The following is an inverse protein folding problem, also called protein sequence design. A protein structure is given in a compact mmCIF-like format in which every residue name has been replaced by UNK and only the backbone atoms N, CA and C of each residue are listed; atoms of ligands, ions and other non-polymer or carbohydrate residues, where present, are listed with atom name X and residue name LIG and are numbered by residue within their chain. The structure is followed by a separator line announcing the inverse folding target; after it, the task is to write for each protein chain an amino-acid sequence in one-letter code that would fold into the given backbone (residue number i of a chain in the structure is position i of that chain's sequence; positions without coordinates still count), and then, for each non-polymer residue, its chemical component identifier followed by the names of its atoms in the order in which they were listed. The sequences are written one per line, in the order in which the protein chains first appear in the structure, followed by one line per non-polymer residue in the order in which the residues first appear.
data_IF_245857816394
#
_entry.id   IF_245857816394
#
_cell.length_a   1.000
_cell.length_b   1.000
_cell.length_c   1.000
_cell.angle_alpha   90.00
_cell.angle_beta   90.00
_cell.angle_gamma   90.00
#
_symmetry.space_group_name_H-M   'P 1'
#
loop_
_entity.id
_entity.type
_entity.pdbx_description
1 polymer ?
#
# COMPACT_ATOMS: atom_id res chain seq x y z
N UNK A 1 -23.79 13.12 -50.05
CA UNK A 1 -22.25 13.25 -49.44
C UNK A 1 -22.10 13.38 -48.10
N UNK A 2 -21.65 13.04 -47.24
CA UNK A 2 -21.41 13.49 -45.69
C UNK A 2 -20.60 12.21 -45.64
N UNK A 3 -19.48 12.68 -45.08
CA UNK A 3 -18.40 12.01 -44.99
C UNK A 3 -18.58 11.69 -43.51
N UNK A 4 -18.33 10.25 -43.21
CA UNK A 4 -18.14 9.52 -41.91
C UNK A 4 -16.85 9.46 -41.17
N UNK A 5 -16.52 10.01 -40.36
CA UNK A 5 -15.36 10.48 -39.69
C UNK A 5 -15.31 9.08 -38.47
N UNK A 6 -14.44 8.23 -38.40
CA UNK A 6 -14.17 7.64 -37.68
C UNK A 6 -14.06 7.61 -36.26
N UNK A 7 -14.40 7.47 -35.14
CA UNK A 7 -14.06 7.95 -33.63
C UNK A 7 -13.49 6.84 -33.20
N UNK A 8 -12.13 6.78 -33.57
CA UNK A 8 -11.01 5.82 -33.11
C UNK A 8 -10.64 6.52 -31.38
N UNK A 9 -11.13 5.77 -30.41
CA UNK A 9 -11.05 6.06 -28.85
C UNK A 9 -9.35 5.60 -28.69
N UNK A 10 -8.71 6.41 -29.08
CA UNK A 10 -7.15 6.35 -28.25
C UNK A 10 -7.17 6.40 -27.00
N UNK A 11 -6.92 5.71 -26.07
CA UNK A 11 -6.73 5.88 -24.96
C UNK A 11 -5.54 7.06 -24.42
N UNK A 12 -5.27 7.86 -24.73
CA UNK A 12 -3.69 8.78 -24.18
C UNK A 12 -4.32 9.50 -23.06
N UNK A 13 -3.54 8.47 -22.10
CA UNK A 13 -2.69 9.26 -21.00
C UNK A 13 -2.15 10.28 -21.24
N UNK A 14 -2.92 11.49 -21.31
CA UNK A 14 -2.42 12.90 -21.84
C UNK A 14 -2.26 13.20 -19.91
N UNK A 15 -0.73 12.67 -19.45
CA UNK A 15 -0.29 13.27 -18.53
C UNK A 15 0.11 14.66 -18.97
N UNK A 16 -0.34 15.80 -17.77
CA UNK A 16 0.08 16.87 -18.15
C UNK A 16 1.62 16.97 -17.48
N UNK A 17 2.44 17.28 -18.37
CA UNK A 17 3.80 17.85 -18.32
C UNK A 17 3.80 19.22 -17.44
N UNK A 18 3.66 18.76 -15.81
CA UNK A 18 4.07 19.94 -14.87
C UNK A 18 5.24 19.64 -14.91
N UNK A 19 6.05 20.73 -15.43
CA UNK A 19 7.52 21.59 -15.47
C UNK A 19 7.75 22.10 -14.29
N UNK A 20 7.63 20.96 -12.72
CA UNK A 20 8.26 21.07 -11.53
C UNK A 20 9.39 21.31 -12.35
N UNK A 21 10.67 22.04 -11.90
CA UNK A 21 12.36 21.80 -11.70
C UNK A 21 12.07 20.20 -11.22
N UNK A 22 13.26 19.63 -12.27
CA UNK A 22 13.36 18.30 -11.70
C UNK A 22 14.19 18.18 -10.64
N UNK A 23 13.57 18.13 -9.47
CA UNK A 23 14.38 17.73 -8.16
C UNK A 23 14.69 16.39 -8.56
N UNK A 24 15.83 16.02 -7.98
CA UNK A 24 16.45 14.82 -8.19
C UNK A 24 15.66 13.63 -7.49
N UNK A 25 15.14 12.82 -8.06
CA UNK A 25 14.70 11.77 -6.90
C UNK A 25 15.49 11.50 -6.97
N UNK A 26 15.49 10.71 -5.25
CA UNK A 26 17.00 9.91 -4.85
C UNK A 26 16.24 8.71 -4.11
N UNK A 27 15.97 7.61 -5.05
CA UNK A 27 15.31 6.36 -4.44
C UNK A 27 17.16 5.10 -4.43
N UNK A 28 16.76 4.59 -3.00
CA UNK A 28 17.73 3.74 -2.95
C UNK A 28 17.05 2.50 -2.61
N UNK A 29 17.36 1.44 -2.92
CA UNK A 29 17.19 -0.28 -2.97
C UNK A 29 18.24 -0.79 -2.45
N UNK A 30 18.73 -1.61 -1.10
CA UNK A 30 19.17 -1.97 -0.53
C UNK A 30 21.07 -1.40 -0.71
N UNK A 31 21.05 -0.21 -0.44
CA UNK A 31 22.09 1.01 -0.59
C UNK A 31 22.64 0.84 -2.40
N UNK A 32 21.84 0.77 -3.07
CA UNK A 32 22.12 0.80 -4.38
C UNK A 32 20.76 2.23 -5.04
N UNK A 33 21.94 3.70 -5.49
CA UNK A 33 20.58 4.01 -5.61
C UNK A 33 19.99 4.07 -7.21
N UNK A 34 18.62 4.72 -7.66
CA UNK A 34 18.01 4.12 -8.50
C UNK A 34 18.08 5.75 -9.19
N UNK A 35 18.92 6.12 -10.23
CA UNK A 35 18.69 7.49 -11.03
C UNK A 35 17.15 6.99 -12.14
N UNK A 36 17.16 6.21 -13.02
CA UNK A 36 16.90 6.07 -14.00
C UNK A 36 15.82 4.62 -14.10
N UNK A 37 14.36 4.67 -15.38
CA UNK A 37 13.96 3.76 -15.37
C UNK A 37 14.19 2.31 -15.26
N UNK A 38 13.99 1.15 -14.66
CA UNK A 38 14.42 -0.06 -14.98
C UNK A 38 13.81 -1.19 -13.94
N UNK A 39 14.13 -2.26 -14.51
CA UNK A 39 14.17 -3.30 -13.80
C UNK A 39 15.08 -4.21 -13.24
N UNK A 40 15.44 -5.05 -12.09
CA UNK A 40 16.22 -5.34 -11.93
C UNK A 40 16.02 -6.40 -10.74
N UNK A 41 17.13 -7.45 -10.36
CA UNK A 41 16.90 -8.31 -9.52
C UNK A 41 17.88 -7.77 -8.64
N UNK A 42 17.31 -7.62 -7.00
CA UNK A 42 18.25 -7.09 -6.15
C UNK A 42 19.23 -7.77 -5.80
N UNK A 43 20.50 -7.67 -5.34
CA UNK A 43 21.81 -8.60 -5.39
C UNK A 43 21.70 -9.14 -3.70
N UNK A 44 22.14 -10.56 -4.25
CA UNK A 44 21.43 -11.26 -2.35
C UNK A 44 20.44 -11.58 -2.83
N UNK A 45 19.51 -11.45 -3.68
CA UNK A 45 17.64 -12.10 -3.35
C UNK A 45 17.17 -12.74 -4.69
N UNK A 46 16.32 -12.67 -5.13
CA UNK A 46 15.47 -12.81 -6.10
C UNK A 46 14.22 -12.01 -6.15
N UNK A 47 13.71 -12.45 -7.32
CA UNK A 47 12.38 -11.46 -7.63
C UNK A 47 12.41 -10.43 -8.43
N UNK A 48 11.83 -9.26 -8.73
CA UNK A 48 11.95 -7.97 -9.50
C UNK A 48 11.48 -7.35 -8.48
N UNK A 49 12.72 -6.29 -8.99
CA UNK A 49 12.50 -4.53 -8.45
C UNK A 49 12.13 -3.42 -9.91
N UNK A 50 10.76 -2.84 -9.94
CA UNK A 50 10.85 -1.98 -11.17
C UNK A 50 10.34 -0.42 -10.80
N UNK A 51 11.56 0.28 -11.19
CA UNK A 51 11.09 1.81 -11.38
C UNK A 51 10.61 2.57 -12.17
N UNK A 52 9.70 3.43 -12.15
CA UNK A 52 9.44 4.70 -12.70
C UNK A 52 9.21 5.42 -12.48
N UNK A 53 10.12 6.48 -12.82
CA UNK A 53 10.39 7.79 -12.55
C UNK A 53 9.29 9.07 -13.22
N UNK A 54 8.55 8.92 -13.98
CA UNK A 54 7.37 9.54 -14.30
C UNK A 54 6.51 9.83 -13.79
N UNK A 55 6.12 8.55 -12.92
CA UNK A 55 5.16 8.29 -12.15
C UNK A 55 5.42 8.11 -10.53
N UNK A 56 7.05 8.28 -10.04
CA UNK A 56 6.96 7.86 -9.05
C UNK A 56 7.19 6.41 -8.39
N UNK A 57 6.86 5.40 -8.85
CA UNK A 57 6.31 4.04 -8.43
C UNK A 57 7.57 3.04 -8.44
N UNK A 58 7.91 2.14 -7.56
CA UNK A 58 8.66 0.98 -7.04
C UNK A 58 7.50 -0.01 -7.10
N UNK A 59 7.88 -0.78 -7.63
CA UNK A 59 7.09 -2.54 -8.15
C UNK A 59 7.98 -3.44 -7.43
N UNK A 60 7.73 -3.91 -6.28
CA UNK A 60 8.35 -5.25 -5.70
C UNK A 60 7.79 -6.45 -6.25
N UNK A 61 7.51 -7.38 -7.23
CA UNK A 61 7.77 -8.37 -7.67
C UNK A 61 8.25 -9.48 -6.80
N UNK A 62 7.85 -10.44 -5.91
CA UNK A 62 8.39 -11.58 -5.60
C UNK A 62 9.92 -11.32 -4.74
N UNK A 63 10.19 -10.16 -4.44
CA UNK A 63 10.97 -9.47 -4.35
C UNK A 63 11.77 -10.57 -2.37
N UNK A 64 12.71 -11.48 -2.76
CA UNK A 64 13.23 -12.04 -1.72
C UNK A 64 14.61 -11.91 -1.04
N UNK A 65 14.93 -11.17 -0.01
CA UNK A 65 15.70 -10.63 0.86
C UNK A 65 15.99 -11.44 2.02
N UNK A 66 16.43 -12.81 2.18
CA UNK A 66 16.38 -13.68 3.43
C UNK A 66 17.28 -12.97 4.34
N UNK A 67 18.12 -11.95 3.90
CA UNK A 67 19.60 -11.51 4.81
C UNK A 67 20.10 -10.21 4.03
N UNK A 68 19.77 -9.10 4.48
CA UNK A 68 20.71 -8.15 3.93
C UNK A 68 21.21 -7.07 5.09
N UNK A 69 22.67 -6.59 4.79
CA UNK A 69 22.97 -5.29 5.58
C UNK A 69 22.68 -4.12 5.33
N UNK A 70 21.88 -3.41 4.62
CA UNK A 70 21.53 -1.85 4.40
C UNK A 70 20.13 -1.82 4.30
N UNK A 71 19.93 -0.31 4.73
CA UNK A 71 18.36 -0.39 4.59
C UNK A 71 17.56 -0.73 3.05
N UNK A 72 16.73 -1.09 3.42
CA UNK A 72 16.03 -2.20 2.22
C UNK A 72 15.67 -0.96 1.06
N UNK A 73 14.65 0.41 1.66
CA UNK A 73 14.16 1.52 0.97
C UNK A 73 14.18 2.46 1.57
N UNK A 74 14.70 3.36 0.75
CA UNK A 74 15.13 5.00 1.01
C UNK A 74 14.85 6.03 0.05
N UNK A 75 13.92 6.75 0.66
CA UNK A 75 13.15 8.16 -0.28
C UNK A 75 13.24 9.60 0.52
N UNK A 76 13.97 10.42 -0.55
CA UNK A 76 14.10 11.58 -0.27
C UNK A 76 13.47 12.81 -0.97
N UNK A 77 13.11 14.10 -0.27
CA UNK A 77 12.43 14.99 -0.92
C UNK A 77 11.41 15.32 -2.01
N UNK A 78 10.80 13.85 -2.08
CA UNK A 78 9.81 13.45 -2.81
C UNK A 78 8.36 14.00 -2.10
N UNK A 79 7.24 14.47 -3.34
CA UNK A 79 6.29 14.91 -3.06
C UNK A 79 4.97 13.68 -3.22
N UNK A 80 5.46 12.09 -3.62
CA UNK A 80 4.56 11.57 -3.20
C UNK A 80 5.75 9.63 -4.10
N UNK A 81 5.78 8.95 -3.19
CA UNK A 81 6.13 7.36 -3.83
C UNK A 81 5.23 6.58 -3.67
N UNK A 82 4.99 6.13 -4.68
CA UNK A 82 4.24 4.75 -4.53
C UNK A 82 5.12 3.30 -4.68
N UNK A 83 4.60 2.64 -3.77
CA UNK A 83 5.37 0.84 -3.94
C UNK A 83 3.99 0.26 -4.21
N UNK A 84 4.49 -0.49 -5.02
CA UNK A 84 3.19 -1.63 -5.47
C UNK A 84 3.62 -2.98 -5.22
N UNK A 85 3.29 -3.75 -4.83
CA UNK A 85 3.44 -4.96 -3.85
C UNK A 85 2.65 -5.90 -5.03
N UNK A 86 4.07 -6.86 -5.45
CA UNK A 86 3.57 -7.97 -6.05
C UNK A 86 4.08 -9.16 -6.01
N UNK A 87 3.05 -9.93 -5.81
CA UNK A 87 3.21 -11.67 -4.68
C UNK A 87 3.72 -11.34 -3.50
N UNK A 88 4.64 -12.49 -3.07
CA UNK A 88 5.06 -12.33 -1.66
C UNK A 88 6.39 -11.81 -1.69
N UNK A 89 6.47 -10.47 -0.66
CA UNK A 89 8.02 -10.04 -0.91
C UNK A 89 8.61 -10.18 0.67
N UNK A 90 9.60 -10.83 0.87
CA UNK A 90 10.30 -10.82 1.83
C UNK A 90 11.15 -9.92 2.27
N UNK A 91 11.97 -9.70 3.33
CA UNK A 91 12.90 -8.63 3.71
C UNK A 91 13.63 -8.92 4.80
N UNK A 92 15.14 -9.44 5.40
CA UNK A 92 15.69 -9.61 6.44
C UNK A 92 16.87 -8.67 6.29
N UNK A 93 16.66 -7.31 6.88
CA UNK A 93 17.54 -6.35 7.07
C UNK A 93 18.23 -5.54 8.28
N UNK A 94 19.45 -5.78 8.53
CA UNK A 94 20.05 -5.28 9.20
C UNK A 94 20.01 -3.83 9.93
N UNK A 95 19.96 -2.60 8.88
CA UNK A 95 18.91 -1.73 9.18
C UNK A 95 17.87 -1.50 9.01
N UNK A 96 17.44 -0.13 8.74
CA UNK A 96 15.94 0.13 8.69
C UNK A 96 15.28 -0.43 7.40
N UNK A 97 14.09 -0.82 7.30
CA UNK A 97 12.75 -1.96 6.63
C UNK A 97 12.66 -0.29 5.48
N UNK A 98 12.09 1.11 6.13
CA UNK A 98 11.94 1.94 5.10
C UNK A 98 12.25 3.28 5.71
N UNK A 99 13.25 4.16 5.31
CA UNK A 99 13.87 5.39 5.57
C UNK A 99 13.26 6.56 4.48
N UNK A 100 12.32 7.20 5.48
CA UNK A 100 11.57 8.73 4.21
C UNK A 100 12.32 9.98 5.37
N UNK A 101 12.67 10.50 3.76
CA UNK A 101 12.68 12.23 4.24
C UNK A 101 12.18 12.99 3.31
N UNK A 102 11.29 13.76 4.62
CA UNK A 102 10.17 15.07 3.98
C UNK A 102 9.33 14.59 2.39
N UNK A 103 9.15 13.05 2.75
CA UNK A 103 8.54 12.23 1.32
C UNK A 103 6.88 11.36 2.07
N UNK A 104 5.96 11.76 1.31
CA UNK A 104 4.51 10.54 1.61
C UNK A 104 4.91 9.69 1.02
N UNK A 105 4.51 8.53 1.33
CA UNK A 105 4.92 7.15 0.74
C UNK A 105 3.41 6.74 0.99
N UNK A 106 3.09 5.64 -0.03
CA UNK A 106 2.12 4.67 -0.42
C UNK A 106 2.48 3.62 -0.82
N UNK A 107 2.06 2.40 0.20
CA UNK A 107 2.08 1.08 -0.10
C UNK A 107 0.65 0.96 -0.66
N UNK A 108 0.61 0.14 -2.07
CA UNK A 108 -0.55 -0.47 -2.36
C UNK A 108 -0.15 -1.81 -3.24
N UNK A 109 -1.47 -3.11 -4.06
CA UNK A 109 -1.76 -4.14 -4.38
C UNK A 109 -1.64 -5.38 -4.10
N UNK A 110 -2.08 -6.09 -4.49
CA UNK A 110 -2.80 -7.11 -3.88
C UNK A 110 -1.56 -8.00 -3.31
N UNK A 111 -0.28 -8.04 -3.19
CA UNK A 111 0.92 -8.67 -2.73
C UNK A 111 0.86 -8.50 -1.25
N UNK A 112 2.22 -8.86 -0.50
CA UNK A 112 2.34 -8.54 0.38
C UNK A 112 3.91 -8.11 1.07
N UNK A 113 4.17 -7.69 1.85
CA UNK A 113 5.87 -7.24 2.32
C UNK A 113 5.74 -7.82 3.60
N UNK A 114 6.70 -8.33 3.69
CA UNK A 114 7.50 -8.85 4.93
C UNK A 114 8.84 -8.90 5.46
N UNK A 115 9.12 -8.19 6.23
CA UNK A 115 9.87 -7.47 6.59
C UNK A 115 10.46 -7.37 8.23
N UNK A 116 11.72 -8.04 8.78
CA UNK A 116 12.09 -8.55 9.96
C UNK A 116 13.38 -7.36 9.75
N UNK A 117 13.53 -6.42 10.54
CA UNK A 117 14.59 -5.25 10.58
C UNK A 117 14.95 -5.84 12.34
N UNK A 118 16.68 -5.69 12.22
CA UNK A 118 17.72 -5.80 13.35
C UNK A 118 17.88 -4.34 13.69
N UNK A 119 17.31 -3.35 13.26
CA UNK A 119 17.35 -2.19 13.99
C UNK A 119 16.24 -2.16 14.99
N UNK A 120 16.44 -1.08 15.71
CA UNK A 120 15.29 -1.05 16.40
C UNK A 120 14.01 -0.18 16.43
N UNK A 121 13.73 0.25 15.48
CA UNK A 121 12.89 0.69 14.73
C UNK A 121 13.07 0.40 13.27
N UNK A 122 11.94 -0.29 12.54
CA UNK A 122 11.85 -0.86 11.50
C UNK A 122 11.57 -0.02 10.27
N UNK A 123 11.00 1.22 10.24
CA UNK A 123 10.72 2.24 9.71
C UNK A 123 11.31 3.83 10.54
N UNK A 124 12.12 4.60 9.88
CA UNK A 124 12.60 5.70 10.25
C UNK A 124 12.40 6.39 9.69
N UNK A 125 11.69 7.75 9.62
CA UNK A 125 11.42 9.31 9.40
C UNK A 125 12.13 10.44 9.71
N UNK A 126 12.20 10.81 9.01
CA UNK A 126 13.04 12.82 8.99
C UNK A 126 12.46 13.63 8.21
N UNK A 127 11.20 13.54 8.59
CA UNK A 127 10.23 14.86 8.06
C UNK A 127 10.35 16.26 8.63
N UNK A 128 10.06 17.26 8.13
CA UNK A 128 10.22 18.81 8.55
C UNK A 128 8.86 19.12 8.69
N UNK A 129 7.69 19.26 8.03
CA UNK A 129 7.06 19.24 7.80
C UNK A 129 5.40 18.18 7.96
N UNK A 130 3.90 18.00 8.07
CA UNK A 130 3.25 17.00 8.37
C UNK A 130 3.55 16.07 6.96
N UNK A 131 3.44 14.92 6.74
CA UNK A 131 3.83 14.24 5.83
C UNK A 131 2.62 12.82 6.55
N UNK A 132 2.16 12.11 4.83
CA UNK A 132 1.67 10.82 5.40
C UNK A 132 1.98 9.56 4.68
N UNK A 133 2.21 8.56 5.60
CA UNK A 133 2.47 7.26 5.04
C UNK A 133 0.83 6.18 4.81
N UNK A 134 0.51 5.58 3.85
CA UNK A 134 -0.61 4.95 3.60
C UNK A 134 -0.03 3.46 3.25
N UNK A 135 -0.78 2.93 4.22
CA UNK A 135 -0.76 1.26 3.44
C UNK A 135 -2.42 0.68 2.75
N UNK A 136 -2.37 0.55 1.76
CA UNK A 136 -3.46 0.52 1.22
C UNK A 136 -3.73 -0.82 0.34
N UNK A 137 -4.50 -2.05 0.54
CA UNK A 137 -5.32 -2.82 -0.65
C UNK A 137 -4.05 -3.93 -0.82
N UNK A 138 -3.52 -4.38 0.44
CA UNK A 138 -1.85 -5.17 0.37
C UNK A 138 -1.95 -6.13 2.21
N UNK A 139 -1.23 -6.59 1.81
CA UNK A 139 -0.50 -7.26 3.11
C UNK A 139 0.82 -6.45 3.61
N UNK A 140 0.74 -6.21 5.00
CA UNK A 140 2.00 -5.48 5.64
C UNK A 140 2.53 -5.38 6.16
N UNK A 141 3.69 -6.55 6.74
CA UNK A 141 4.17 -7.38 8.30
C UNK A 141 5.65 -6.52 8.08
N UNK A 142 5.28 -5.40 8.70
CA UNK A 142 7.25 -4.56 8.92
C UNK A 142 7.34 -5.14 10.74
N UNK A 143 8.31 -5.34 10.84
CA UNK A 143 8.96 -5.48 12.63
C UNK A 143 10.20 -5.04 12.70
N UNK A 144 10.59 -4.33 13.47
CA UNK A 144 11.67 -4.02 14.27
C UNK A 144 12.30 -4.55 15.88
N UNK A 145 12.99 -4.83 16.08
CA UNK A 145 13.32 -5.31 17.50
C UNK A 145 12.74 -4.54 18.68
N UNK A 146 12.50 -3.25 18.10
CA UNK A 146 11.97 -2.68 19.46
C UNK A 146 10.29 -2.05 19.05
N UNK A 147 10.71 -1.23 17.89
CA UNK A 147 9.12 -1.00 17.08
C UNK A 147 8.69 -1.01 15.76
N UNK A 148 7.87 -1.24 15.38
CA UNK A 148 8.01 -1.63 13.78
C UNK A 148 7.42 -0.23 12.97
N UNK A 149 7.03 1.09 13.57
CA UNK A 149 6.85 2.22 12.88
C UNK A 149 7.04 2.96 14.36
N UNK A 150 7.97 4.44 13.71
CA UNK A 150 7.46 5.36 14.98
C UNK A 150 7.08 7.07 13.90
N UNK A 151 7.00 7.51 14.19
CA UNK A 151 6.07 8.55 13.50
C UNK A 151 6.81 9.90 14.19
N UNK A 152 7.44 10.01 14.58
CA UNK A 152 7.94 11.41 15.06
C UNK A 152 9.61 11.84 14.48
N UNK A 153 10.36 12.92 13.83
CA UNK A 153 11.30 13.33 14.11
C UNK A 153 11.30 14.49 14.66
N UNK A 154 12.95 15.35 14.01
CA UNK A 154 13.38 16.72 14.24
C UNK A 154 12.96 17.65 14.73
N UNK A 155 13.51 17.54 16.48
CA UNK A 155 12.84 18.82 17.34
C UNK A 155 11.68 18.19 18.17
N UNK A 156 11.52 17.21 18.11
CA UNK A 156 10.66 15.89 18.39
C UNK A 156 8.88 16.68 18.24
N UNK A 157 8.33 17.15 17.00
CA UNK A 157 7.72 17.17 16.56
C UNK A 157 6.85 15.96 15.89
N UNK A 158 5.76 15.79 16.01
CA UNK A 158 5.13 14.51 15.68
C UNK A 158 4.41 15.28 13.94
N UNK A 159 5.00 14.62 13.12
CA UNK A 159 4.67 14.93 11.27
C UNK A 159 3.98 13.75 10.69
N UNK A 160 3.88 13.11 11.31
CA UNK A 160 3.44 11.66 10.30
C UNK A 160 1.98 11.61 10.74
N UNK A 161 1.28 11.10 9.65
CA UNK A 161 0.22 10.78 9.56
C UNK A 161 -0.14 9.16 9.09
N UNK A 162 -0.47 8.35 10.22
CA UNK A 162 -0.66 7.07 9.27
C UNK A 162 -2.20 6.87 8.71
N UNK A 163 -2.41 6.11 7.13
CA UNK A 163 -3.78 6.14 7.20
C UNK A 163 -3.12 4.41 6.40
N UNK A 164 -4.26 3.62 6.93
CA UNK A 164 -4.54 2.11 6.37
C UNK A 164 -5.72 2.21 5.70
N UNK A 165 -5.59 1.28 4.75
CA UNK A 165 -6.58 1.01 3.95
C UNK A 165 -7.16 0.11 3.14
N UNK A 166 -8.21 -0.68 3.93
CA UNK A 166 -8.42 -1.94 3.24
C UNK A 166 -7.14 -2.72 2.62
N UNK A 167 -6.65 -2.77 4.19
CA UNK A 167 -5.12 -3.37 4.30
C UNK A 167 -4.81 -4.25 5.63
N UNK A 168 -4.51 -5.39 5.23
CA UNK A 168 -4.04 -6.00 6.61
C UNK A 168 -2.31 -5.75 6.61
N UNK A 169 -2.58 -5.10 8.06
CA UNK A 169 -0.96 -4.54 9.15
C UNK A 169 -0.86 -5.67 9.79
N UNK A 170 0.05 -6.22 10.21
CA UNK A 170 1.13 -6.33 11.40
C UNK A 170 2.21 -5.35 11.83
N UNK A 171 1.75 -5.04 13.11
CA UNK A 171 3.21 -4.44 13.81
C UNK A 171 3.19 -5.09 15.11
N UNK A 172 4.61 -5.08 15.83
CA UNK A 172 5.19 -5.38 17.10
C UNK A 172 5.98 -4.74 17.75
N UNK A 173 5.31 -4.66 18.77
CA UNK A 173 6.25 -3.40 20.03
C UNK A 173 7.10 -4.59 20.62
N UNK A 174 7.90 -3.73 21.73
CA UNK A 174 8.55 -4.48 22.86
C UNK A 174 8.84 -4.29 24.21
N UNK A 175 9.09 -5.36 24.81
CA UNK A 175 8.97 -5.62 25.97
C UNK A 175 9.87 -6.58 26.89
N UNK A 176 10.61 -5.47 27.71
CA UNK A 176 11.77 -6.08 28.52
C UNK A 176 12.08 -5.34 29.96
N UNK A 177 11.93 -6.71 30.78
CA UNK A 177 12.37 -6.09 32.13
C UNK A 177 11.55 -4.73 33.27
N UNK A 178 10.66 -4.18 32.55
CA UNK A 178 9.29 -3.46 33.19
C UNK A 178 9.33 -2.47 31.84
N UNK A 179 10.12 -2.58 31.15
CA UNK A 179 10.04 -1.12 29.67
C UNK A 179 9.17 -2.11 28.74
N UNK A 180 8.64 -1.27 28.57
CA UNK A 180 7.15 -1.50 27.36
C UNK A 180 7.36 -0.50 26.26
N UNK A 181 7.21 -0.85 25.09
CA UNK A 181 7.02 0.04 24.46
C UNK A 181 6.00 -0.18 22.76
N UNK A 182 5.06 0.60 22.68
CA UNK A 182 4.47 0.13 21.58
C UNK A 182 4.75 -0.03 19.92
N UNK A 183 4.05 -1.01 19.08
CA UNK A 183 4.87 -1.19 17.64
C UNK A 183 4.97 -0.06 16.50
N UNK A 184 3.76 0.76 16.67
CA UNK A 184 3.31 2.10 16.38
C UNK A 184 2.72 3.05 17.51
N UNK A 185 4.17 4.10 17.24
CA UNK A 185 3.96 5.58 17.89
C UNK A 185 4.52 6.48 17.42
N UNK A 186 4.10 7.39 18.10
CA UNK A 186 4.35 9.19 17.78
C UNK A 186 3.55 9.59 16.61
N UNK A 187 2.45 8.98 16.32
CA UNK A 187 2.18 9.11 15.40
C UNK A 187 1.41 10.98 15.70
N UNK A 188 0.71 11.59 14.68
CA UNK A 188 0.42 13.26 14.68
C UNK A 188 -1.25 12.27 14.68
N UNK A 189 -1.39 12.09 13.61
CA UNK A 189 -2.87 11.27 13.25
C UNK A 189 -2.89 10.23 13.17
N UNK A 190 -3.83 9.34 12.88
CA UNK A 190 -4.10 7.88 12.09
C UNK A 190 -5.51 7.86 11.83
N UNK A 191 -5.89 7.05 10.71
CA UNK A 191 -6.88 6.99 10.05
C UNK A 191 -6.99 5.50 9.30
N UNK A 192 -8.09 4.58 9.98
CA UNK A 192 -8.47 3.26 9.54
C UNK A 192 -9.66 3.19 8.79
N UNK A 193 -9.69 3.30 7.37
CA UNK A 193 -10.68 3.37 6.20
C UNK A 193 -10.98 1.68 6.10
N UNK A 194 -12.17 1.46 6.14
CA UNK A 194 -12.27 0.03 5.43
C UNK A 194 -11.15 -1.15 6.49
N UNK A 195 -11.12 -1.11 7.33
CA UNK A 195 -10.34 -1.78 8.57
C UNK A 195 -10.61 -1.38 10.13
N UNK A 196 -10.49 -2.02 10.99
CA UNK A 196 -10.26 -2.27 11.97
C UNK A 196 -9.01 -3.05 13.02
N UNK A 197 -8.95 -2.71 14.53
CA UNK A 197 -8.04 -3.37 14.84
C UNK A 197 -8.24 -4.79 15.24
N UNK A 198 -7.99 -5.93 14.65
CA UNK A 198 -8.69 -7.43 14.87
C UNK A 198 -8.13 -7.91 16.33
N UNK A 199 -7.19 -7.20 16.47
CA UNK A 199 -6.84 -7.42 17.84
C UNK A 199 -7.37 -6.78 19.38
N UNK A 200 -7.95 -8.00 20.36
CA UNK A 200 -8.83 -7.64 21.21
C UNK A 200 -8.25 -6.46 22.05
N UNK A 201 -9.14 -5.67 22.71
CA UNK A 201 -8.82 -4.76 23.53
C UNK A 201 -7.45 -3.43 23.43
N UNK A 202 -7.04 -3.84 21.82
CA UNK A 202 -6.22 -2.62 21.69
C UNK A 202 -6.75 -1.90 20.83
N UNK A 203 -6.45 -0.50 20.95
CA UNK A 203 -6.56 0.78 20.09
C UNK A 203 -5.48 1.71 20.07
N UNK A 204 -5.95 2.44 18.68
CA UNK A 204 -5.31 3.76 18.48
C UNK A 204 -5.79 4.95 19.90
N UNK A 205 -4.82 5.61 20.44
CA UNK A 205 -4.82 6.23 21.58
C UNK A 205 -4.15 7.39 22.07
N UNK A 206 -4.28 7.84 22.78
CA UNK A 206 -3.35 9.09 23.24
C UNK A 206 -3.47 8.75 25.14
N UNK A 207 -2.30 8.57 25.46
CA UNK A 207 -2.27 8.31 27.02
C UNK A 207 -2.20 9.57 28.06
N UNK A 208 -2.45 9.67 29.08
CA UNK A 208 -2.46 10.78 29.56
C UNK A 208 -1.12 11.29 29.86
N UNK A 209 -0.85 12.61 28.97
CA UNK A 209 0.79 13.03 29.29
C UNK A 209 1.17 13.07 27.90
N UNK A 210 0.83 12.63 27.21
CA UNK A 210 1.17 11.99 25.86
C UNK A 210 0.30 13.25 24.46
N UNK A 211 1.08 13.85 23.76
CA UNK A 211 0.62 14.35 22.26
C UNK A 211 0.64 13.40 21.59
N UNK A 212 0.88 12.59 21.28
CA UNK A 212 0.40 11.69 20.38
C UNK A 212 -0.04 10.57 20.17
N UNK A 213 -0.39 9.60 18.47
CA UNK A 213 -1.22 8.82 19.07
C UNK A 213 0.06 7.20 18.90
N UNK A 214 -0.23 6.63 19.63
CA UNK A 214 0.06 5.11 19.66
C UNK A 214 -0.61 3.97 20.14
N UNK A 215 -0.19 2.92 19.75
CA UNK A 215 -1.21 1.83 19.95
C UNK A 215 -1.30 1.22 21.81
N UNK A 216 -2.12 1.42 22.18
CA UNK A 216 -2.48 1.43 23.85
C UNK A 216 -3.40 0.39 23.59
N UNK A 217 -3.56 -0.24 25.26
CA UNK A 217 -4.88 -0.98 26.01
C UNK A 217 -6.09 -0.32 26.06
N UNK A 218 -6.99 -1.40 26.36
CA UNK A 218 -8.28 -0.59 27.15
C UNK A 218 -8.16 0.09 28.40
N UNK A 219 -7.20 -0.22 28.94
CA UNK A 219 -6.45 0.55 30.44
C UNK A 219 -6.02 1.93 29.74
N UNK A 220 -5.48 2.33 28.61
CA UNK A 220 -4.56 3.60 28.09
C UNK A 220 -3.32 2.92 28.44
N UNK A 221 -2.93 1.79 28.81
CA UNK A 221 -1.54 1.77 28.96
C UNK A 221 -0.78 1.10 27.22
N UNK A 222 0.51 1.43 27.24
CA UNK A 222 1.16 0.94 26.22
C UNK A 222 0.91 -0.28 26.01
N UNK A 223 0.40 -0.59 24.54
CA UNK A 223 0.94 -2.27 24.38
C UNK A 223 1.67 -2.38 23.31
N UNK A 224 2.67 -3.55 24.14
CA UNK A 224 3.90 -4.17 23.64
C UNK A 224 3.72 -4.94 22.16
N UNK A 225 2.76 -5.66 22.57
CA UNK A 225 2.17 -7.09 22.06
C UNK A 225 1.97 -7.09 20.30
N UNK A 226 2.28 -7.93 19.58
CA UNK A 226 1.71 -8.13 18.10
C UNK A 226 0.51 -7.62 18.20
N UNK A 227 0.24 -6.62 17.31
CA UNK A 227 -1.38 -6.42 16.31
C UNK A 227 -1.93 -6.45 15.44
N UNK A 228 -2.66 -6.83 15.16
CA UNK A 228 -2.88 -7.40 13.60
C UNK A 228 -4.12 -6.02 13.19
N UNK A 229 -3.66 -5.46 12.44
CA UNK A 229 -5.01 -5.12 11.00
C UNK A 229 -6.17 -5.18 10.62
N UNK A 230 -6.75 -5.39 9.97
CA UNK A 230 -7.67 -6.23 8.91
C UNK A 230 -8.58 -5.42 8.54
N UNK A 231 -9.08 -5.42 6.65
CA UNK A 231 -9.94 -5.09 6.59
C UNK A 231 -11.12 -5.51 7.27
N UNK A 232 -12.26 -4.42 7.12
CA UNK A 232 -13.67 -4.46 7.95
C UNK A 232 -14.41 -5.31 6.90
N UNK A 233 -14.52 -6.81 7.09
CA UNK A 233 -14.87 -7.73 6.67
C UNK A 233 -15.73 -6.95 5.15
N UNK A 234 -14.84 -7.05 4.21
CA UNK A 234 -15.36 -6.37 2.96
C UNK A 234 -15.38 -8.09 2.59
N UNK A 235 -16.81 -8.89 2.89
CA UNK A 235 -17.66 -9.43 2.54
C UNK A 235 -17.61 -8.83 0.63
N UNK A 236 -16.75 -9.50 -0.42
CA UNK A 236 -16.68 -9.21 -1.77
C UNK A 236 -17.83 -9.60 -2.51
N UNK A 237 -18.76 -9.05 -1.61
CA UNK A 237 -20.50 -8.80 -2.24
C UNK A 237 -20.36 -7.82 -1.65
N UNK A 238 -20.12 -6.41 -2.88
CA UNK A 238 -20.71 -5.31 -3.44
C UNK A 238 -22.08 -5.54 -3.02
N UNK A 239 -22.97 -4.77 -1.91
CA UNK A 239 -24.21 -5.16 -2.24
C UNK A 239 -24.90 -4.97 -3.44
N UNK A 240 -25.58 -6.07 -3.44
CA UNK A 240 -26.12 -6.96 -4.62
C UNK A 240 -27.18 -5.14 -4.68
N UNK A 241 -26.81 -4.29 -5.81
CA UNK A 241 -27.62 -3.39 -6.31
C UNK A 241 -28.29 -4.23 -7.12
N UNK A 242 -29.23 -4.98 -6.54
CA UNK A 242 -30.60 -5.70 -7.22
C UNK A 242 -31.23 -4.42 -8.56
N UNK A 243 -30.31 -4.65 -9.45
CA UNK A 243 -30.64 -3.75 -10.51
C UNK A 243 -31.15 -4.15 -11.32
N UNK A 244 -32.77 -3.96 -10.66
CA UNK A 244 -34.34 -3.80 -11.31
C UNK A 244 -34.05 -3.36 -12.59
N UNK A 245 -33.40 -2.46 -12.72
CA UNK A 245 -33.98 -1.64 -14.17
C UNK A 245 -32.13 -2.20 -14.97
N UNK A 246 -31.30 -2.87 -15.30
CA UNK A 246 -30.35 -3.34 -15.40
C UNK A 246 -30.36 -3.70 -17.46
N UNK A 247 -30.28 -2.98 -18.35
CA UNK A 247 -30.53 -3.24 -19.66
C UNK A 247 -29.38 -4.00 -20.27
N UNK A 248 -29.41 -5.11 -20.90
CA UNK A 248 -28.28 -5.93 -22.02
C UNK A 248 -27.92 -4.64 -22.94
N UNK A 249 -26.31 -4.38 -22.90
CA UNK A 249 -25.60 -3.08 -23.63
C UNK A 249 -24.58 -4.09 -24.74
N UNK A 250 -24.23 -5.32 -24.48
CA UNK A 250 -23.94 -6.23 -25.54
C UNK A 250 -24.34 -7.82 -25.19
N UNK A 251 -23.85 -8.72 -26.03
CA UNK A 251 -24.03 -10.12 -25.82
C UNK A 251 -22.86 -10.37 -26.66
N UNK A 252 -22.08 -11.93 -26.11
CA UNK A 252 -20.94 -11.96 -26.96
C UNK A 252 -20.71 -13.64 -26.64
N UNK A 253 -20.48 -14.26 -27.65
CA UNK A 253 -20.00 -15.76 -27.25
C UNK A 253 -18.93 -16.10 -26.42
N UNK A 254 -18.77 -17.32 -26.21
CA UNK A 254 -18.16 -17.69 -24.94
C UNK A 254 -16.40 -17.64 -25.18
N UNK A 255 -16.25 -17.39 -26.84
CA UNK A 255 -14.89 -16.61 -26.75
C UNK A 255 -14.70 -15.61 -28.01
N UNK A 256 -15.60 -14.90 -27.19
CA UNK A 256 -15.21 -13.29 -26.84
C UNK A 256 -16.03 -12.60 -28.47
N UNK A 257 -16.76 -13.11 -29.32
CA UNK A 257 -17.40 -12.38 -30.16
C UNK A 257 -18.28 -11.85 -30.23
N UNK A 258 -18.60 -10.12 -30.59
CA UNK A 258 -19.69 -9.41 -30.21
C UNK A 258 -21.25 -10.37 -31.69
N UNK A 259 -22.14 -10.52 -30.46
CA UNK A 259 -23.57 -11.17 -31.21
C UNK A 259 -24.87 -9.94 -31.38
N UNK A 260 -25.63 -10.44 -32.03
CA UNK A 260 -26.83 -9.20 -32.24
C UNK A 260 -27.96 -9.73 -31.32
N UNK A 261 -27.86 -10.84 -31.23
CA UNK A 261 -28.69 -11.67 -29.98
C UNK A 261 -28.16 -12.44 -29.10
N UNK A 262 -29.26 -13.29 -29.03
CA UNK A 262 -28.58 -14.81 -27.69
C UNK A 262 -28.65 -15.15 -28.83
N UNK A 263 -27.97 -16.35 -28.58
CA UNK A 263 -27.76 -17.67 -29.36
C UNK A 263 -28.49 -18.85 -28.80
N UNK A 264 -28.91 -19.71 -28.96
CA UNK A 264 -28.91 -21.18 -27.86
C UNK A 264 -27.87 -21.83 -27.26
N UNK A 265 -28.00 -21.99 -26.08
CA UNK A 265 -26.78 -21.96 -25.49
C UNK A 265 -25.82 -21.16 -24.54
N UNK A 266 -24.57 -21.00 -23.98
CA UNK A 266 -24.27 -20.36 -23.18
C UNK A 266 -23.82 -18.93 -23.99
N UNK A 267 -24.38 -18.27 -23.72
CA UNK A 267 -24.15 -16.08 -23.70
C UNK A 267 -23.19 -15.44 -22.80
N UNK A 268 -22.05 -14.67 -23.26
CA UNK A 268 -21.95 -14.07 -21.91
C UNK A 268 -22.41 -12.46 -22.21
N UNK A 269 -23.34 -11.78 -21.52
CA UNK A 269 -24.41 -10.27 -21.48
C UNK A 269 -23.36 -9.86 -21.15
N UNK A 270 -23.09 -8.37 -21.25
CA UNK A 270 -22.68 -7.05 -20.72
C UNK A 270 -23.66 -5.93 -20.63
N UNK A 271 -24.18 -6.13 -18.90
CA UNK A 271 -25.36 -5.30 -18.75
C UNK A 271 -25.04 -3.80 -18.58
N UNK A 272 -25.95 -3.02 -18.42
CA UNK A 272 -25.54 -1.33 -18.34
C UNK A 272 -24.93 -0.94 -17.53
N UNK A 273 -25.19 -1.27 -16.14
CA UNK A 273 -24.56 -1.26 -15.02
C UNK A 273 -23.13 -1.53 -14.38
N UNK A 274 -22.34 -1.94 -15.85
CA UNK A 274 -21.62 -2.82 -15.91
C UNK A 274 -20.68 -3.88 -15.70
N UNK A 275 -21.77 -4.45 -14.81
CA UNK A 275 -21.73 -6.32 -14.24
C UNK A 275 -21.54 -6.94 -16.07
N UNK A 276 -21.29 -8.24 -16.07
CA UNK A 276 -21.12 -9.39 -16.80
C UNK A 276 -21.27 -10.69 -16.50
N UNK A 277 -22.90 -11.27 -17.02
CA UNK A 277 -23.70 -12.23 -17.19
C UNK A 277 -23.09 -13.27 -17.59
N UNK A 278 -23.55 -14.55 -16.88
CA UNK A 278 -23.59 -15.82 -17.86
C UNK A 278 -24.98 -16.22 -18.22
N UNK A 279 -25.62 -16.31 -19.41
CA UNK A 279 -26.94 -16.76 -19.89
C UNK A 279 -26.86 -17.73 -20.64
N UNK A 280 -27.76 -18.92 -20.53
CA UNK A 280 -27.77 -19.91 -21.02
C UNK A 280 -29.37 -19.21 -21.71
N UNK A 281 -29.38 -19.57 -22.88
CA UNK A 281 -30.53 -19.75 -23.65
C UNK A 281 -31.45 -20.89 -24.79
N UNK A 282 -32.53 -21.42 -23.75
CA UNK A 282 -32.93 -22.66 -24.33
C UNK A 282 -33.47 -22.70 -25.92
#
# INVERSE_FOLDING_TARGET
MKKNTLFTVLLALTGMMWTTSVQAQKVIVKGDEITEDGSFTPHGGTGTVTWNKATATLTLDNVNLPNTNSTFLRFEDMPLVKIVLVGNNLVNCRWQALYMKDCDVEFSGSGSLTVRSKLETAMQQNLSAPHTLTIKDCKFDVQGEKRSLLGAEKGGNKCLTLVIDNATVKAKGFTNGGSAMSGIANLKAYQLKNCHIATPGVKFGMRPYLTYYELIDDNDQVYPGEVTIVPDNTTGISEVVTSGDATVKAIYTPDGRQLQKMQRGLNIVKMSDGTTKKVVQQ
#
